data_IF_396796010517
#
_entry.id   IF_396796010517
#
_cell.length_a   1.000
_cell.length_b   1.000
_cell.length_c   1.000
_cell.angle_alpha   90.00
_cell.angle_beta   90.00
_cell.angle_gamma   90.00
#
_symmetry.space_group_name_H-M   'P 1'
#
loop_
_entity.id
_entity.type
_entity.pdbx_description
1 polymer ?
#
# COMPACT_ATOMS: atom_id res chain seq x y z
N UNK A 1 -43.34 -46.12 -36.58
CA UNK A 1 -44.35 -47.88 -35.64
C UNK A 1 -43.34 -47.56 -34.50
N UNK A 2 -43.82 -47.41 -33.26
CA UNK A 2 -43.14 -46.96 -32.06
C UNK A 2 -42.82 -48.23 -31.48
N UNK A 3 -41.76 -48.33 -30.75
CA UNK A 3 -41.43 -49.51 -29.54
C UNK A 3 -40.28 -50.38 -30.13
N UNK A 4 -39.38 -49.62 -29.82
CA UNK A 4 -37.68 -50.67 -29.60
C UNK A 4 -36.99 -49.95 -27.92
N UNK A 5 -37.64 -49.90 -27.27
CA UNK A 5 -37.31 -49.44 -25.63
C UNK A 5 -37.43 -50.58 -24.65
N UNK A 6 -37.82 -51.41 -24.56
CA UNK A 6 -38.21 -52.06 -23.32
C UNK A 6 -37.58 -53.01 -23.23
N UNK A 7 -36.60 -54.07 -23.69
CA UNK A 7 -36.27 -55.79 -23.59
C UNK A 7 -34.71 -55.30 -22.65
N UNK A 8 -34.80 -55.05 -21.58
CA UNK A 8 -33.56 -55.30 -20.40
C UNK A 8 -33.93 -56.64 -20.19
N UNK A 9 -33.16 -57.59 -19.99
CA UNK A 9 -33.44 -59.02 -19.58
C UNK A 9 -33.55 -58.91 -17.91
N UNK A 10 -34.64 -59.55 -17.50
CA UNK A 10 -35.05 -59.82 -16.11
C UNK A 10 -33.47 -60.37 -15.25
N UNK A 11 -33.00 -60.71 -15.73
CA UNK A 11 -31.42 -61.19 -14.59
C UNK A 11 -30.84 -59.79 -14.88
N UNK A 12 -30.43 -59.21 -15.78
CA UNK A 12 -29.49 -57.87 -15.64
C UNK A 12 -30.50 -56.62 -14.79
N UNK A 13 -31.72 -56.72 -14.40
CA UNK A 13 -32.82 -56.60 -13.68
C UNK A 13 -32.28 -56.24 -12.17
N UNK A 14 -32.62 -57.61 -11.79
CA UNK A 14 -31.61 -57.97 -10.53
C UNK A 14 -30.73 -57.66 -10.03
N UNK A 15 -29.81 -57.72 -11.03
CA UNK A 15 -28.45 -57.04 -10.97
C UNK A 15 -28.46 -56.11 -10.95
N UNK A 16 -29.47 -54.74 -11.08
CA UNK A 16 -29.04 -53.54 -10.80
C UNK A 16 -28.56 -52.84 -12.14
N UNK A 17 -27.89 -53.12 -12.84
CA UNK A 17 -27.22 -53.39 -14.22
C UNK A 17 -27.47 -52.69 -15.23
N UNK A 18 -29.04 -52.48 -15.61
CA UNK A 18 -29.74 -51.44 -16.10
C UNK A 18 -29.54 -49.95 -15.91
N UNK A 19 -29.69 -49.50 -14.71
CA UNK A 19 -29.70 -48.50 -14.02
C UNK A 19 -28.03 -48.10 -13.77
N UNK A 20 -27.15 -48.89 -13.67
CA UNK A 20 -25.94 -48.45 -13.24
C UNK A 20 -25.04 -48.26 -15.01
N UNK A 21 -25.37 -48.72 -15.60
CA UNK A 21 -24.91 -48.47 -17.39
C UNK A 21 -25.91 -46.99 -17.75
N UNK A 22 -26.86 -46.37 -16.99
CA UNK A 22 -27.67 -45.25 -17.20
C UNK A 22 -26.64 -44.26 -16.40
N UNK A 23 -26.65 -44.60 -15.04
CA UNK A 23 -25.74 -43.81 -14.02
C UNK A 23 -24.37 -43.18 -14.81
N UNK A 24 -23.37 -44.04 -15.52
CA UNK A 24 -22.39 -44.18 -15.84
C UNK A 24 -22.22 -43.51 -16.98
N UNK A 25 -23.68 -43.35 -18.24
CA UNK A 25 -23.53 -42.27 -18.96
C UNK A 25 -23.88 -41.37 -18.95
N UNK A 26 -24.84 -40.83 -17.83
CA UNK A 26 -25.05 -39.57 -17.01
C UNK A 26 -23.80 -38.70 -16.60
N UNK A 27 -22.76 -39.70 -15.74
CA UNK A 27 -21.73 -39.56 -15.37
C UNK A 27 -20.70 -39.09 -15.79
N UNK A 28 -20.92 -39.41 -16.84
CA UNK A 28 -19.46 -39.34 -18.02
C UNK A 28 -19.87 -38.05 -19.19
N UNK A 29 -21.12 -37.08 -18.98
CA UNK A 29 -21.06 -35.90 -20.00
C UNK A 29 -21.28 -34.49 -19.30
N UNK A 30 -20.19 -34.43 -18.57
CA UNK A 30 -19.76 -32.83 -17.90
C UNK A 30 -18.40 -32.78 -18.43
N UNK A 31 -18.07 -32.08 -19.93
CA UNK A 31 -16.76 -31.69 -20.01
C UNK A 31 -16.23 -30.52 -18.62
N UNK A 32 -16.02 -31.13 -17.83
CA UNK A 32 -14.83 -30.61 -16.81
C UNK A 32 -13.84 -29.37 -16.92
N UNK A 33 -14.74 -28.65 -17.23
CA UNK A 33 -14.12 -27.17 -16.67
C UNK A 33 -13.85 -27.48 -15.53
N UNK A 34 -12.13 -26.95 -15.37
CA UNK A 34 -11.95 -27.14 -13.73
C UNK A 34 -12.33 -26.03 -12.92
N UNK A 35 -12.99 -25.82 -12.87
CA UNK A 35 -13.60 -24.49 -11.87
C UNK A 35 -13.12 -24.96 -10.40
N UNK A 36 -13.01 -26.05 -9.81
CA UNK A 36 -11.80 -26.28 -8.87
C UNK A 36 -10.70 -25.65 -8.87
N UNK A 37 -9.59 -25.53 -9.93
CA UNK A 37 -8.76 -25.31 -10.70
C UNK A 37 -8.56 -23.44 -10.34
N UNK A 38 -9.78 -23.31 -10.93
CA UNK A 38 -10.43 -21.83 -11.54
C UNK A 38 -10.46 -21.37 -10.13
N UNK A 39 -11.01 -21.78 -9.39
CA UNK A 39 -11.35 -21.23 -7.93
C UNK A 39 -10.23 -21.15 -7.01
N UNK A 40 -9.33 -22.05 -6.55
CA UNK A 40 -8.23 -22.22 -5.91
C UNK A 40 -7.15 -21.32 -6.67
N UNK A 41 -7.11 -20.93 -7.83
CA UNK A 41 -6.30 -20.13 -8.38
C UNK A 41 -6.97 -18.90 -8.01
N UNK A 42 -7.55 -18.23 -8.05
CA UNK A 42 -8.40 -17.21 -7.88
C UNK A 42 -8.16 -16.84 -6.52
N UNK A 43 -8.71 -17.94 -5.33
CA UNK A 43 -7.94 -17.80 -3.75
C UNK A 43 -6.73 -17.34 -3.89
N UNK A 44 -5.79 -18.08 -4.38
CA UNK A 44 -4.62 -17.76 -4.21
C UNK A 44 -4.21 -16.34 -4.74
N UNK A 45 -4.07 -16.02 -5.55
CA UNK A 45 -4.56 -14.71 -6.21
C UNK A 45 -5.05 -13.69 -5.06
N UNK A 46 -6.23 -13.50 -4.83
CA UNK A 46 -6.81 -13.01 -3.75
C UNK A 46 -5.99 -12.83 -2.64
N UNK A 47 -5.49 -13.72 -2.06
CA UNK A 47 -4.44 -13.96 -0.81
C UNK A 47 -3.26 -13.45 -1.29
N UNK A 48 -2.75 -13.62 -2.17
CA UNK A 48 -1.58 -13.39 -2.54
C UNK A 48 -1.61 -11.34 -2.71
N UNK A 49 -2.69 -11.00 -3.52
CA UNK A 49 -2.85 -9.93 -3.85
C UNK A 49 -3.18 -8.97 -2.22
N UNK A 50 -4.32 -9.77 -1.56
CA UNK A 50 -4.18 -8.82 0.18
C UNK A 50 -2.98 -9.28 0.75
N UNK A 51 -1.77 -9.83 0.57
CA UNK A 51 -0.41 -10.03 1.64
C UNK A 51 0.11 -8.92 0.09
N UNK A 52 0.17 -8.34 -1.21
CA UNK A 52 0.98 -7.00 -1.61
C UNK A 52 0.26 -5.97 -1.28
N UNK A 53 -0.97 -5.85 -1.52
CA UNK A 53 -1.88 -5.19 -0.93
C UNK A 53 -1.52 -3.54 -0.12
N UNK A 54 -0.86 -4.21 1.00
CA UNK A 54 -0.09 -2.76 1.09
C UNK A 54 1.18 -2.61 1.12
N UNK A 55 2.08 -3.12 -0.22
CA UNK A 55 3.26 -3.10 -0.16
C UNK A 55 2.87 -1.98 -1.23
N UNK A 56 1.77 -2.02 -2.33
CA UNK A 56 1.47 -1.65 -3.30
C UNK A 56 1.03 -0.17 -2.67
N UNK A 57 0.07 -0.13 -2.11
CA UNK A 57 -0.49 1.19 -1.54
C UNK A 57 0.72 2.22 -1.15
N UNK A 58 1.53 1.17 -0.35
CA UNK A 58 2.97 1.92 0.15
C UNK A 58 3.84 2.45 -0.95
N UNK A 59 3.90 1.96 -1.61
CA UNK A 59 4.94 2.59 -2.87
C UNK A 59 4.18 3.33 -3.97
N UNK A 60 2.82 3.33 -4.05
CA UNK A 60 1.86 4.47 -4.34
C UNK A 60 1.09 5.60 -3.40
N UNK A 61 1.43 5.48 -2.36
CA UNK A 61 1.41 6.59 -1.49
C UNK A 61 2.99 7.03 -1.41
N UNK A 62 3.87 6.60 -1.20
CA UNK A 62 5.32 6.94 -1.35
C UNK A 62 5.47 8.33 -2.82
N UNK A 63 5.31 7.68 -3.46
CA UNK A 63 5.59 8.32 -4.69
C UNK A 63 4.36 9.20 -4.84
N UNK A 64 3.40 9.34 -4.16
CA UNK A 64 2.13 10.62 -4.56
C UNK A 64 2.45 11.73 -3.25
N UNK A 65 3.06 10.98 -1.71
CA UNK A 65 3.55 12.41 -1.02
C UNK A 65 5.09 13.08 -1.33
N UNK A 66 5.97 12.52 -2.21
CA UNK A 66 7.24 12.86 -2.41
C UNK A 66 6.86 14.07 -3.95
N UNK A 67 5.85 13.84 -4.84
CA UNK A 67 5.35 13.87 -5.89
C UNK A 67 4.36 14.88 -6.20
N UNK A 68 3.96 15.32 -7.55
CA UNK A 68 3.20 16.59 -7.48
C UNK A 68 2.49 17.42 -6.19
N UNK A 69 1.67 16.61 -5.79
CA UNK A 69 0.72 17.17 -4.48
C UNK A 69 1.40 17.93 -3.61
N UNK A 70 2.94 17.69 -2.98
CA UNK A 70 3.40 17.98 -2.38
C UNK A 70 3.93 19.50 -2.71
N UNK A 71 4.34 19.61 -4.07
CA UNK A 71 5.20 20.57 -4.92
C UNK A 71 3.67 21.52 -4.98
N UNK A 72 2.38 21.48 -5.77
CA UNK A 72 1.78 22.11 -5.98
C UNK A 72 1.01 22.71 -4.22
N UNK A 73 1.15 22.13 -2.76
CA UNK A 73 1.54 22.64 -2.22
C UNK A 73 2.26 24.06 -1.74
N UNK A 74 3.61 24.14 -2.60
CA UNK A 74 4.24 25.23 -2.48
C UNK A 74 5.81 24.08 -1.27
N UNK A 75 6.96 25.18 -1.67
CA UNK A 75 8.05 24.41 -1.56
C UNK A 75 8.51 24.00 -0.01
N UNK A 76 7.90 24.58 0.56
CA UNK A 76 7.56 24.74 2.31
C UNK A 76 7.09 23.02 2.54
N UNK A 77 6.44 22.72 2.08
CA UNK A 77 5.32 21.87 2.35
C UNK A 77 6.09 20.66 1.43
N UNK A 78 6.53 21.21 0.01
CA UNK A 78 7.56 19.33 0.01
C UNK A 78 8.35 19.46 0.52
N UNK A 79 9.46 20.18 0.96
CA UNK A 79 10.65 20.16 2.03
C UNK A 79 10.35 18.89 3.06
N UNK A 80 8.90 20.27 3.62
CA UNK A 80 8.66 19.15 4.87
C UNK A 80 8.22 17.48 4.66
N UNK A 81 8.01 17.32 3.68
CA UNK A 81 7.23 15.63 3.15
C UNK A 81 8.48 15.16 2.56
N UNK A 82 9.25 15.64 2.02
CA UNK A 82 10.59 15.21 2.01
C UNK A 82 11.41 14.40 2.98
N UNK A 83 11.75 15.47 4.11
CA UNK A 83 12.23 15.40 5.70
C UNK A 83 11.36 14.39 6.19
N UNK A 84 10.34 14.11 6.03
CA UNK A 84 9.50 12.92 7.15
C UNK A 84 9.88 11.78 6.65
N UNK A 85 9.39 11.44 4.82
CA UNK A 85 9.85 10.61 4.73
C UNK A 85 11.46 9.94 4.63
N UNK A 86 12.70 10.50 4.71
CA UNK A 86 13.66 10.66 5.35
C UNK A 86 13.71 9.98 6.33
N UNK A 87 13.42 10.57 7.26
CA UNK A 87 13.29 9.96 8.78
C UNK A 87 12.15 8.53 8.78
N UNK A 88 11.37 8.50 8.52
CA UNK A 88 10.37 7.10 8.17
C UNK A 88 11.23 6.24 7.59
N UNK A 89 12.14 6.89 6.59
CA UNK A 89 13.06 5.40 6.10
C UNK A 89 14.21 5.00 7.41
N UNK A 90 14.42 5.89 7.78
CA UNK A 90 15.41 5.62 8.89
C UNK A 90 15.32 4.93 9.63
N UNK A 91 14.12 5.26 10.48
CA UNK A 91 13.48 4.43 11.62
C UNK A 91 13.23 3.03 10.73
N UNK A 92 12.28 2.73 9.79
CA UNK A 92 12.03 1.32 8.82
C UNK A 92 13.32 0.69 9.35
N UNK A 93 14.70 1.41 8.66
CA UNK A 93 16.07 0.60 8.66
C UNK A 93 16.72 0.95 10.08
N UNK A 94 15.82 1.19 11.02
CA UNK A 94 16.62 0.93 12.38
C UNK A 94 17.00 1.84 13.89
N UNK A 95 16.82 3.16 12.55
CA UNK A 95 17.77 4.72 13.32
C UNK A 95 15.83 4.71 13.91
N UNK A 96 16.10 4.70 15.37
CA UNK A 96 14.94 5.43 16.14
C UNK A 96 14.62 7.36 15.76
N UNK A 97 13.80 7.83 15.60
CA UNK A 97 13.63 8.93 16.05
C UNK A 97 13.41 9.41 17.28
N UNK A 98 14.19 10.45 17.26
CA UNK A 98 14.35 11.38 18.22
C UNK A 98 13.46 12.76 17.82
N UNK A 99 12.61 13.17 19.05
CA UNK A 99 11.98 14.05 18.69
C UNK A 99 12.69 15.80 19.32
N UNK A 100 13.18 15.61 20.10
CA UNK A 100 14.19 16.72 20.67
C UNK A 100 15.15 17.21 19.31
N UNK A 101 15.67 16.19 18.59
CA UNK A 101 16.80 16.63 17.86
C UNK A 101 16.47 17.68 16.92
N UNK A 102 17.24 18.24 16.47
CA UNK A 102 17.47 19.80 15.63
C UNK A 102 17.12 18.70 14.34
N UNK A 103 16.89 19.37 13.19
CA UNK A 103 17.12 18.72 11.87
C UNK A 103 18.79 18.03 11.20
N UNK A 104 19.43 19.20 11.77
CA UNK A 104 20.83 18.72 11.83
C UNK A 104 21.28 17.40 12.53
N UNK A 105 20.66 17.65 14.24
CA UNK A 105 21.13 16.28 14.60
C UNK A 105 20.51 15.01 14.18
N UNK A 106 19.79 15.12 14.08
CA UNK A 106 18.76 14.36 13.23
C UNK A 106 19.37 13.72 12.27
N UNK A 107 19.76 14.41 11.02
CA UNK A 107 20.40 13.81 9.92
C UNK A 107 22.22 13.26 10.56
N UNK A 108 22.05 14.02 11.27
CA UNK A 108 23.68 13.27 11.90
C UNK A 108 23.62 11.54 12.84
N UNK A 109 22.60 11.69 12.96
CA UNK A 109 22.38 9.97 13.32
C UNK A 109 21.31 9.45 12.29
N UNK A 110 21.06 10.25 11.65
CA UNK A 110 20.95 9.07 10.38
C UNK A 110 21.91 8.49 9.48
N UNK A 111 23.16 9.34 9.53
CA UNK A 111 24.29 8.93 8.86
C UNK A 111 24.79 8.12 9.60
N UNK A 112 24.88 8.59 10.70
CA UNK A 112 26.00 7.28 11.67
C UNK A 112 25.03 5.76 12.07
N UNK A 113 23.75 6.33 11.95
CA UNK A 113 22.88 4.61 12.11
C UNK A 113 22.84 3.72 10.65
N UNK A 114 22.98 4.70 9.60
CA UNK A 114 22.85 4.19 8.65
C UNK A 114 24.24 4.26 7.58
N UNK A 115 25.49 4.37 8.66
CA UNK A 115 26.79 4.03 7.91
C UNK A 115 26.89 4.65 6.60
N UNK A 116 26.40 5.65 6.59
CA UNK A 116 26.40 7.00 5.23
C UNK A 116 27.62 7.99 5.24
N UNK A 117 28.44 7.56 4.34
CA UNK A 117 29.17 7.94 3.72
C UNK A 117 29.31 9.22 2.36
N UNK A 118 30.41 9.64 1.71
CA UNK A 118 30.02 10.53 0.82
C UNK A 118 28.93 11.02 0.46
N UNK A 119 28.67 11.05 -0.89
CA UNK A 119 27.40 11.90 -1.12
C UNK A 119 26.47 11.68 -0.23
N UNK A 120 26.22 10.33 -0.33
CA UNK A 120 24.92 9.70 0.77
C UNK A 120 24.82 10.75 2.24
N UNK A 121 25.78 10.73 2.40
CA UNK A 121 25.84 11.69 4.07
C UNK A 121 25.61 13.26 3.78
N UNK A 122 26.52 13.64 2.39
CA UNK A 122 26.13 14.95 1.84
C UNK A 122 24.81 15.34 1.32
N UNK A 123 24.21 14.21 0.91
CA UNK A 123 22.38 14.37 0.59
C UNK A 123 21.55 14.28 2.05
N UNK A 124 21.74 13.95 2.87
CA UNK A 124 21.06 13.64 4.32
C UNK A 124 21.38 15.37 4.75
N UNK A 125 22.31 15.70 4.94
CA UNK A 125 23.00 17.04 5.13
C UNK A 125 22.17 18.58 4.40
N UNK A 126 22.19 18.12 3.12
CA UNK A 126 21.42 19.07 2.35
C UNK A 126 20.02 19.28 2.67
N UNK A 127 19.08 18.03 2.82
CA UNK A 127 17.91 18.02 3.58
C UNK A 127 17.85 18.36 4.18
N UNK A 128 18.34 18.59 5.13
CA UNK A 128 18.19 19.29 6.93
C UNK A 128 18.29 20.45 6.69
N UNK A 129 19.26 20.82 5.89
CA UNK A 129 19.71 22.31 5.59
C UNK A 129 17.97 23.00 5.03
N UNK A 130 17.57 22.13 4.34
CA UNK A 130 16.69 22.72 3.43
C UNK A 130 15.26 22.82 4.53
N UNK A 131 15.49 21.72 5.43
CA UNK A 131 14.54 22.26 6.46
C UNK A 131 14.16 23.40 7.05
N UNK A 132 16.27 23.49 7.71
CA UNK A 132 16.14 24.59 8.53
C UNK A 132 15.47 25.64 7.26
N UNK A 133 16.04 26.25 6.34
CA UNK A 133 15.23 27.33 5.52
C UNK A 133 14.25 27.47 5.85
N UNK A 134 13.31 26.35 5.34
CA UNK A 134 12.07 26.07 4.93
C UNK A 134 11.11 26.46 6.71
N UNK A 135 12.00 26.25 7.55
CA UNK A 135 11.26 26.73 9.09
C UNK A 135 11.73 28.17 9.90
N UNK A 136 12.72 28.45 9.27
CA UNK A 136 13.27 29.67 9.82
C UNK A 136 13.36 30.81 9.23
N UNK A 137 13.26 30.32 7.39
CA UNK A 137 13.08 31.50 6.38
C UNK A 137 12.15 32.49 6.45
N UNK A 138 12.40 33.81 6.70
CA UNK A 138 11.33 34.55 6.16
C UNK A 138 10.43 33.98 5.65
N UNK A 139 9.18 34.59 5.71
CA UNK A 139 7.86 34.15 4.15
C UNK A 139 8.47 34.86 2.83
N UNK A 140 8.82 34.67 2.04
CA UNK A 140 8.90 35.46 0.93
C UNK A 140 7.34 36.06 0.15
N UNK A 141 7.84 37.25 -0.66
CA UNK A 141 6.43 37.99 -0.60
C UNK A 141 5.70 36.97 -2.00
N UNK A 142 4.64 36.75 -1.72
CA UNK A 142 3.13 36.27 -2.72
C UNK A 142 3.56 37.26 -3.85
N UNK A 143 4.36 36.67 -4.69
CA UNK A 143 4.47 38.04 -6.44
C UNK A 143 5.55 37.96 -6.77
N UNK A 144 6.81 37.56 -5.91
CA UNK A 144 7.90 37.23 -6.72
C UNK A 144 7.62 35.89 -7.41
N UNK A 145 7.44 36.03 -8.77
CA UNK A 145 7.64 34.48 -9.83
C UNK A 145 8.51 33.70 -9.22
N UNK A 146 8.22 32.45 -8.87
CA UNK A 146 9.04 31.42 -8.40
C UNK A 146 10.41 31.11 -9.65
N UNK A 147 11.07 32.65 -9.85
CA UNK A 147 12.26 31.74 -9.52
C UNK A 147 13.41 31.54 -8.77
N UNK A 148 12.98 30.86 -8.41
CA UNK A 148 14.13 29.12 -7.53
C UNK A 148 14.73 28.93 -8.76
N UNK A 149 14.91 30.07 -9.32
CA UNK A 149 16.75 30.21 -10.16
C UNK A 149 17.39 30.67 -9.05
N UNK A 150 18.24 30.10 -8.44
CA UNK A 150 19.35 30.41 -7.67
C UNK A 150 19.99 32.02 -8.51
N UNK A 151 20.21 32.97 -8.57
CA UNK A 151 21.02 33.87 -8.94
C UNK A 151 22.23 33.34 -9.49
N UNK A 152 22.82 32.02 -9.68
CA UNK A 152 23.95 31.28 -10.46
C UNK A 152 23.88 30.61 -11.68
N UNK A 153 21.95 30.42 -11.83
CA UNK A 153 21.33 29.58 -12.75
C UNK A 153 21.22 27.96 -12.24
N UNK A 154 21.33 27.66 -11.22
CA UNK A 154 21.61 26.46 -10.42
C UNK A 154 20.15 25.37 -10.42
N UNK A 155 19.72 24.70 -10.50
CA UNK A 155 18.62 24.40 -10.86
C UNK A 155 18.18 24.13 -9.07
N UNK A 156 16.69 24.12 -9.08
CA UNK A 156 16.29 24.06 -7.39
C UNK A 156 17.02 22.45 -6.58
N UNK A 157 17.02 22.25 -5.78
CA UNK A 157 17.95 20.89 -5.21
C UNK A 157 17.12 19.55 -5.55
N UNK A 158 16.82 18.69 -5.95
CA UNK A 158 16.03 17.87 -6.06
C UNK A 158 16.02 16.76 -5.02
N UNK A 159 15.53 17.70 -3.70
CA UNK A 159 15.29 16.75 -2.38
C UNK A 159 14.56 15.47 -2.70
N UNK A 160 13.58 14.86 -3.71
CA UNK A 160 13.45 13.60 -4.04
C UNK A 160 14.54 12.53 -4.23
N UNK A 161 15.38 13.30 -4.85
CA UNK A 161 16.64 13.08 -5.55
C UNK A 161 17.07 12.22 -4.53
N UNK A 162 17.47 13.57 -3.65
CA UNK A 162 18.32 13.14 -2.75
C UNK A 162 17.73 12.10 -1.40
N UNK A 163 16.84 12.17 -1.26
CA UNK A 163 16.37 11.21 -0.42
C UNK A 163 16.28 9.80 -0.75
N UNK A 164 16.03 9.42 -1.80
CA UNK A 164 16.24 8.27 -2.77
C UNK A 164 17.45 7.85 -2.53
N UNK A 165 18.52 8.95 -2.91
CA UNK A 165 20.19 8.29 -2.32
C UNK A 165 20.27 7.79 -1.53
N UNK A 166 19.71 8.61 -0.17
CA UNK A 166 20.03 8.15 1.47
C UNK A 166 19.66 7.29 1.32
N UNK A 167 18.62 6.81 0.83
CA UNK A 167 17.31 5.64 1.38
C UNK A 167 17.97 4.58 0.44
N UNK A 168 18.74 4.40 -0.24
CA UNK A 168 19.46 3.48 -0.84
C UNK A 168 20.67 3.08 -0.78
N UNK A 169 21.87 3.99 -0.28
CA UNK A 169 22.75 3.45 0.74
C UNK A 169 22.43 3.05 1.89
N UNK A 170 21.37 3.92 2.67
CA UNK A 170 21.12 3.41 3.96
C UNK A 170 20.46 1.32 3.69
N UNK A 171 20.05 0.63 2.83
CA UNK A 171 19.52 -0.05 2.31
C UNK A 171 20.56 -1.21 1.59
N UNK A 172 21.84 -0.26 1.43
CA UNK A 172 22.99 -1.33 0.55
C UNK A 172 23.94 -1.91 2.56
N UNK A 173 24.12 -1.18 3.28
CA UNK A 173 24.41 -1.29 4.68
C UNK A 173 23.19 -2.35 6.15
N UNK A 174 22.13 -1.94 5.28
CA UNK A 174 21.18 -2.78 6.33
C UNK A 174 21.34 -4.40 5.96
N UNK A 175 21.31 -5.15 7.16
CA UNK A 175 21.39 -6.53 7.09
C UNK A 175 20.04 -7.25 6.71
N UNK A 176 20.22 -8.46 6.18
CA UNK A 176 18.57 -8.95 4.89
C UNK A 176 17.69 -9.12 5.67
N UNK A 177 17.72 -9.50 7.08
CA UNK A 177 16.43 -9.11 8.10
C UNK A 177 15.39 -7.75 7.90
N UNK A 178 16.55 -6.50 8.29
CA UNK A 178 15.90 -5.66 8.50
C UNK A 178 15.52 -4.89 7.31
N UNK A 179 15.95 -5.13 6.01
CA UNK A 179 15.38 -4.99 4.76
C UNK A 179 14.07 -5.77 4.51
N UNK A 180 14.15 -6.93 5.07
CA UNK A 180 13.20 -7.90 5.07
C UNK A 180 11.85 -7.26 5.87
N UNK A 181 12.15 -6.31 7.20
CA UNK A 181 11.45 -6.36 8.19
C UNK A 181 11.20 -4.78 7.64
N UNK A 182 11.37 -4.16 6.89
CA UNK A 182 11.82 -2.48 6.37
C UNK A 182 10.22 -2.46 5.30
N UNK A 183 10.72 -3.88 4.36
CA UNK A 183 9.55 -3.75 3.40
C UNK A 183 8.20 -4.63 4.33
N UNK A 184 8.21 -5.70 4.94
CA UNK A 184 6.91 -6.49 5.55
C UNK A 184 6.28 -5.65 6.36
N UNK A 185 6.86 -5.00 7.41
CA UNK A 185 6.61 -4.88 8.68
C UNK A 185 7.15 -3.44 9.11
N UNK A 186 7.05 -2.54 8.77
CA UNK A 186 7.55 -1.44 8.65
C UNK A 186 7.63 -0.89 9.93
N UNK A 187 8.22 -0.47 10.37
CA UNK A 187 8.26 0.36 12.41
C UNK A 187 7.11 1.90 12.25
N UNK A 188 7.19 2.48 11.00
CA UNK A 188 6.48 3.71 10.68
C UNK A 188 5.19 3.40 10.38
N UNK A 189 4.43 1.86 10.00
CA UNK A 189 3.28 1.79 10.05
C UNK A 189 2.26 1.49 11.54
N UNK A 190 3.19 1.66 12.55
CA UNK A 190 2.55 1.83 13.34
C UNK A 190 1.70 3.38 14.11
N UNK A 191 2.55 4.08 13.25
CA UNK A 191 1.63 5.85 13.17
C UNK A 191 0.29 5.78 12.26
N UNK A 192 0.64 5.24 10.62
CA UNK A 192 -0.36 4.83 10.08
C UNK A 192 -1.69 3.70 10.80
N UNK A 193 -1.63 2.49 11.19
CA UNK A 193 -2.60 1.80 11.67
C UNK A 193 -3.23 2.82 12.81
N UNK A 194 -3.47 4.04 13.58
CA UNK A 194 -4.34 4.95 14.30
C UNK A 194 -5.32 5.28 13.16
N UNK A 195 -4.47 6.28 11.90
CA UNK A 195 -4.96 6.56 11.10
C UNK A 195 -5.99 5.81 10.44
N UNK A 196 -5.89 5.00 9.86
CA UNK A 196 -6.57 3.69 8.87
C UNK A 196 -7.34 3.38 10.11
N UNK A 197 -7.55 3.47 11.01
CA UNK A 197 -8.69 2.52 12.25
C UNK A 197 -9.50 3.96 12.07
N UNK A 198 -9.25 5.24 11.99
CA UNK A 198 -10.12 6.48 12.03
C UNK A 198 -11.22 6.28 11.09
N UNK A 199 -10.59 6.66 9.77
CA UNK A 199 -10.95 6.27 8.40
C UNK A 199 -12.15 5.22 9.07
N UNK A 200 -11.50 3.52 9.20
CA UNK A 200 -12.53 2.62 8.64
C UNK A 200 -13.89 2.44 9.51
N UNK A 201 -13.88 3.74 10.44
CA UNK A 201 -15.00 3.56 11.51
C UNK A 201 -15.62 5.27 11.13
N UNK A 202 -15.34 5.99 10.20
CA UNK A 202 -16.10 6.76 9.69
C UNK A 202 -17.06 5.97 8.33
N UNK A 203 -16.01 5.08 7.60
CA UNK A 203 -16.89 4.29 6.62
C UNK A 203 -17.77 3.12 6.99
N UNK A 204 -17.68 2.81 8.16
CA UNK A 204 -18.70 1.77 8.97
C UNK A 204 -19.76 2.33 9.44
N UNK A 205 -19.52 3.67 9.99
CA UNK A 205 -20.52 4.26 10.38
C UNK A 205 -21.60 5.07 9.06
N UNK A 206 -20.95 5.40 8.45
CA UNK A 206 -21.18 5.72 6.84
C UNK A 206 -22.36 4.66 6.51
N UNK A 207 -22.17 3.58 6.15
CA UNK A 207 -22.60 2.65 5.83
C UNK A 207 -23.58 1.54 6.69
N UNK A 208 -23.69 2.08 8.13
CA UNK A 208 -24.61 1.86 8.96
C UNK A 208 -25.90 2.98 8.83
N UNK A 209 -25.34 4.21 9.01
CA UNK A 209 -26.57 4.77 8.74
C UNK A 209 -27.11 5.06 7.23
N UNK A 210 -26.32 4.46 6.60
CA UNK A 210 -27.10 3.91 4.85
C UNK A 210 -27.97 2.41 5.20
N UNK A 211 -27.74 1.43 5.58
CA UNK A 211 -28.48 0.69 6.06
C UNK A 211 -29.71 1.21 6.95
N UNK A 212 -29.30 1.68 7.99
CA UNK A 212 -30.40 2.27 9.12
C UNK A 212 -32.20 3.29 8.11
N UNK A 213 -31.16 3.93 7.04
CA UNK A 213 -32.07 4.85 6.19
C UNK A 213 -32.76 3.93 4.98
N UNK A 214 -32.21 2.90 4.61
CA UNK A 214 -32.61 2.08 3.97
C UNK A 214 -34.11 1.28 4.39
N UNK A 215 -33.46 0.63 5.97
CA UNK A 215 -34.73 0.17 6.55
C UNK A 215 -35.23 0.66 6.87
N UNK A 216 -35.79 1.99 7.69
CA UNK A 216 -36.54 2.76 7.93
C UNK A 216 -37.59 2.93 6.84
N UNK A 217 -36.89 3.10 5.57
CA UNK A 217 -37.89 3.16 3.78
C UNK A 217 -38.42 2.32 4.27
N UNK A 218 -37.97 1.00 4.88
CA UNK A 218 -39.20 -0.36 4.27
C UNK A 218 -39.86 -0.71 5.74
N UNK A 219 -39.82 0.22 6.32
CA UNK A 219 -40.28 0.17 7.54
C UNK A 219 -41.99 0.33 7.29
N UNK A 220 -43.22 -0.82 6.76
CA UNK A 220 -44.56 -0.04 6.78
C UNK A 220 -44.45 0.22 7.90
N UNK A 221 -45.45 1.46 8.10
CA UNK A 221 -45.99 2.25 8.99
C UNK A 221 -47.23 0.91 9.60
N UNK A 222 -47.07 0.33 10.49
CA UNK A 222 -47.88 -0.78 11.11
C UNK A 222 -47.89 0.61 12.46
N UNK A 223 -48.93 1.38 12.21
CA UNK A 223 -49.70 2.29 13.04
C UNK A 223 -51.05 2.49 13.24
N UNK A 224 -51.94 1.19 13.83
CA UNK A 224 -53.57 1.23 13.98
C UNK A 224 -53.81 2.61 14.30
#
# INVERSE_FOLDING_TARGET
TPTERDDCPPELRRAGECDAREQDAAAGAGGDFPWSAVLLTAAALLALLTLLAPLLWRTAVRSRRLGARARAAGPRAATLAAWRELLDTGWDLGVAPDEAASPRGAARRLVDGGRLDGEAAAAAHRVATAVERALYAPPTPRGAADTSQDPAGNPDPDLAADVRLVAAAMREHADRRTRLHALLLPRSCVRVKWAAQDRRAAAACRLRSTADRATARLRPTLSR
#
